data_IF_478900343539
#
_entry.id   IF_478900343539
#
_cell.length_a   1.000
_cell.length_b   1.000
_cell.length_c   1.000
_cell.angle_alpha   90.00
_cell.angle_beta   90.00
_cell.angle_gamma   90.00
#
_symmetry.space_group_name_H-M   'P 1'
#
loop_
_entity.id
_entity.type
_entity.pdbx_description
1 polymer ?
#
# COMPACT_ATOMS: atom_id res chain seq x y z
N UNK A 1 14.33 -3.34 20.46
CA UNK A 1 13.92 -2.01 20.36
C UNK A 1 14.62 -0.75 19.84
N UNK A 2 15.81 -0.89 19.13
CA UNK A 2 16.59 -0.06 18.81
C UNK A 2 17.08 -0.03 17.56
N UNK A 3 16.20 -0.34 16.93
CA UNK A 3 16.00 -0.59 15.00
C UNK A 3 15.12 0.36 14.57
N UNK A 4 13.83 0.24 15.07
CA UNK A 4 12.64 1.56 14.69
C UNK A 4 13.46 3.11 14.58
N UNK A 5 14.46 2.98 15.66
CA UNK A 5 14.67 4.99 15.27
C UNK A 5 15.90 4.77 14.58
N UNK A 6 16.85 3.29 14.20
CA UNK A 6 17.42 3.77 13.05
C UNK A 6 17.03 3.85 11.77
N UNK A 7 15.87 3.06 11.46
CA UNK A 7 14.97 3.64 10.50
C UNK A 7 14.45 5.03 10.14
N UNK A 8 14.48 5.72 10.76
CA UNK A 8 13.81 7.02 11.07
C UNK A 8 15.33 8.24 10.70
N UNK A 9 16.13 7.76 11.68
CA UNK A 9 17.81 8.56 11.25
C UNK A 9 18.27 8.43 10.01
N UNK A 10 18.23 7.26 9.55
CA UNK A 10 19.04 6.90 8.38
C UNK A 10 17.86 7.41 7.10
N UNK A 11 16.59 6.94 7.05
CA UNK A 11 15.76 7.61 6.02
C UNK A 11 15.44 9.50 6.39
N UNK A 12 15.50 9.45 7.62
CA UNK A 12 15.36 11.27 7.09
C UNK A 12 16.26 12.28 6.98
N UNK A 13 17.73 11.41 7.43
CA UNK A 13 18.64 12.39 6.74
C UNK A 13 18.87 12.32 5.33
N UNK A 14 18.46 11.19 4.82
CA UNK A 14 18.32 10.96 3.35
C UNK A 14 17.14 11.94 2.43
N UNK A 15 16.01 11.97 3.29
CA UNK A 15 15.12 12.82 2.66
C UNK A 15 15.53 14.19 3.22
N UNK A 16 16.11 14.82 3.88
CA UNK A 16 16.48 15.92 4.22
C UNK A 16 17.66 16.47 3.29
N UNK A 17 18.42 15.70 2.88
CA UNK A 17 19.60 15.60 1.93
C UNK A 17 19.43 15.95 0.11
N UNK A 18 18.31 14.63 -0.11
CA UNK A 18 17.46 14.48 -1.46
C UNK A 18 16.78 15.55 -1.71
N UNK A 19 16.01 16.58 -0.79
CA UNK A 19 15.60 17.75 -1.13
C UNK A 19 15.78 19.41 -0.47
N UNK A 20 16.53 18.96 0.59
CA UNK A 20 16.84 20.13 1.05
C UNK A 20 17.92 21.60 0.49
N UNK A 21 17.77 21.01 -0.91
CA UNK A 21 18.63 21.88 -1.91
C UNK A 21 17.23 22.74 -2.99
N UNK A 22 16.16 22.91 -2.70
CA UNK A 22 14.98 23.03 -3.43
C UNK A 22 13.52 22.89 -3.26
N UNK A 23 13.24 23.43 -2.45
CA UNK A 23 11.29 23.24 -2.07
C UNK A 23 11.45 23.49 -0.22
N UNK A 24 11.43 24.18 0.54
CA UNK A 24 11.29 24.02 2.10
C UNK A 24 9.90 22.95 1.76
N UNK A 25 8.71 22.70 1.22
CA UNK A 25 7.59 22.01 1.67
C UNK A 25 8.05 20.84 1.03
N UNK A 26 8.91 20.32 -0.13
CA UNK A 26 8.42 19.17 -0.95
C UNK A 26 8.60 17.72 -0.22
N UNK A 27 9.68 18.11 0.38
CA UNK A 27 9.93 17.24 1.43
C UNK A 27 8.97 16.57 2.50
N UNK A 28 8.47 17.54 3.23
CA UNK A 28 7.60 17.44 4.52
C UNK A 28 6.26 17.18 3.48
N UNK A 29 5.86 17.25 2.49
CA UNK A 29 4.59 17.16 1.37
C UNK A 29 5.25 15.39 1.38
N UNK A 30 6.26 15.26 0.65
CA UNK A 30 6.40 13.49 0.08
C UNK A 30 6.24 12.72 1.68
N UNK A 31 6.75 13.05 2.55
CA UNK A 31 7.18 12.92 4.02
C UNK A 31 5.59 12.31 3.90
N UNK A 32 4.74 13.28 4.60
CA UNK A 32 3.60 13.24 4.82
C UNK A 32 2.69 12.15 4.02
N UNK A 33 2.83 12.25 2.56
CA UNK A 33 1.93 11.54 1.78
C UNK A 33 2.59 10.10 2.18
N UNK A 34 3.73 9.80 2.47
CA UNK A 34 4.55 8.32 2.49
C UNK A 34 3.83 7.95 3.75
N UNK A 35 3.92 8.76 4.85
CA UNK A 35 3.22 8.39 6.08
C UNK A 35 1.47 7.74 5.87
N UNK A 36 0.84 8.98 5.59
CA UNK A 36 -0.56 8.83 4.69
C UNK A 36 -0.66 7.10 4.06
N UNK A 37 -0.25 6.71 2.91
CA UNK A 37 -0.08 6.01 2.11
C UNK A 37 0.17 4.72 3.22
N UNK A 38 1.29 4.92 3.97
CA UNK A 38 1.11 3.69 5.49
C UNK A 38 0.01 3.23 6.49
N UNK A 39 -0.60 4.32 6.57
CA UNK A 39 -1.65 4.33 7.12
C UNK A 39 -3.10 4.03 6.53
N UNK A 40 -2.99 3.81 5.68
CA UNK A 40 -3.88 3.70 4.61
C UNK A 40 -3.71 1.93 4.45
N UNK A 41 -2.93 1.85 4.37
CA UNK A 41 -2.39 0.24 4.13
C UNK A 41 -3.25 -0.27 5.72
N UNK A 42 -2.68 0.22 6.48
CA UNK A 42 -3.00 -0.62 8.13
C UNK A 42 -4.92 -0.34 8.13
N UNK A 43 -5.57 0.96 7.49
CA UNK A 43 -6.77 1.15 7.78
C UNK A 43 -7.53 -0.09 6.67
N UNK A 44 -7.10 -0.24 5.60
CA UNK A 44 -7.56 -1.31 4.79
C UNK A 44 -7.71 -2.72 5.14
N UNK A 45 -6.04 -2.78 5.70
CA UNK A 45 -6.08 -4.30 6.09
C UNK A 45 -6.97 -4.41 7.84
N UNK A 46 -7.51 -3.84 8.39
CA UNK A 46 -8.33 -3.60 9.28
C UNK A 46 -10.41 -2.97 8.68
N UNK A 47 -10.79 -2.98 8.39
CA UNK A 47 -11.58 -2.44 7.64
C UNK A 47 -12.08 -2.71 6.33
N UNK A 48 -11.47 -3.73 5.33
CA UNK A 48 -11.34 -4.38 3.83
C UNK A 48 -11.37 -5.42 4.60
N UNK A 49 -11.90 -6.63 4.78
CA UNK A 49 -11.96 -8.05 4.71
C UNK A 49 -11.50 -8.55 3.80
N UNK A 50 -11.99 -8.50 2.36
CA UNK A 50 -11.88 -9.31 1.85
C UNK A 50 -9.91 -8.56 1.10
N UNK A 51 -9.89 -7.42 1.45
CA UNK A 51 -8.38 -6.76 0.85
C UNK A 51 -7.11 -7.58 2.01
N UNK A 52 -8.01 -7.88 3.34
CA UNK A 52 -7.08 -8.29 4.34
C UNK A 52 -6.80 -10.36 3.57
N UNK A 53 -7.74 -10.55 3.62
CA UNK A 53 -7.47 -12.08 3.09
C UNK A 53 -6.80 -12.05 1.83
N UNK A 54 -7.45 -11.71 0.75
CA UNK A 54 -6.14 -11.37 -0.88
C UNK A 54 -4.65 -10.74 -0.17
N UNK A 55 -4.32 -9.78 0.81
CA UNK A 55 -3.49 -9.34 0.90
C UNK A 55 -2.70 -10.97 1.91
N UNK A 56 -3.34 -11.10 2.72
CA UNK A 56 -2.38 -12.68 3.39
C UNK A 56 -2.22 -13.74 2.39
N UNK A 57 -3.52 -14.35 1.18
CA UNK A 57 -3.22 -15.15 0.21
C UNK A 57 -2.74 -15.16 -0.82
N UNK A 58 -2.08 -14.00 -1.16
CA UNK A 58 -0.50 -13.65 -2.03
C UNK A 58 0.56 -13.63 -1.43
N UNK A 59 0.14 -13.25 -0.13
CA UNK A 59 1.75 -13.15 0.50
C UNK A 59 2.29 -11.86 0.20
N UNK A 60 3.72 -12.36 -0.06
CA UNK A 60 4.64 -11.03 -0.60
C UNK A 60 4.24 -9.49 -0.92
N UNK A 61 3.84 -8.21 0.35
CA UNK A 61 3.37 -7.35 -0.73
C UNK A 61 3.78 -6.40 -1.94
N UNK A 62 4.72 -7.05 -2.50
CA UNK A 62 5.13 -6.54 -3.79
C UNK A 62 4.14 -7.49 -4.88
N UNK A 63 4.29 -8.56 -4.34
CA UNK A 63 3.10 -9.14 -5.19
C UNK A 63 1.76 -8.85 -5.65
N UNK A 64 1.20 -8.38 -4.17
CA UNK A 64 -0.33 -8.01 -4.33
C UNK A 64 -0.77 -6.28 -5.36
N UNK A 65 0.41 -5.87 -5.15
CA UNK A 65 0.47 -4.50 -5.47
C UNK A 65 1.28 -4.67 -7.16
N UNK A 66 1.77 -5.43 -7.44
CA UNK A 66 2.30 -5.76 -8.89
C UNK A 66 0.49 -6.17 -9.46
N UNK A 67 -0.15 -7.49 -8.85
CA UNK A 67 -1.32 -7.94 -9.54
C UNK A 67 -2.50 -6.82 -9.41
N UNK A 68 -2.72 -5.94 -8.81
CA UNK A 68 -3.29 -5.01 -8.61
C UNK A 68 -2.87 -4.17 -10.01
N UNK A 69 -2.01 -4.00 -9.90
CA UNK A 69 -1.02 -2.98 -11.43
C UNK A 69 -1.33 -3.45 -12.85
N UNK A 70 -1.28 -4.68 -12.57
CA UNK A 70 -1.19 -5.78 -13.70
C UNK A 70 -3.11 -5.78 -14.21
N UNK A 71 -3.59 -6.05 -13.51
CA UNK A 71 -5.31 -5.83 -13.66
C UNK A 71 -5.60 -4.57 -14.05
N UNK A 72 -5.12 -3.56 -13.59
CA UNK A 72 -5.65 -1.92 -14.06
C UNK A 72 -5.01 -1.60 -14.93
N UNK A 73 -3.62 -1.89 -15.78
CA UNK A 73 -3.30 -2.23 -17.06
C UNK A 73 -4.08 -2.55 -18.22
N UNK A 74 -4.86 -3.61 -17.57
CA UNK A 74 -6.14 -4.11 -18.82
C UNK A 74 -6.90 -4.58 -18.64
N UNK A 75 -7.99 -3.66 -17.13
CA UNK A 75 -9.01 -4.31 -17.17
C UNK A 75 -9.52 -2.84 -16.40
N UNK A 76 -10.91 -2.18 -16.49
CA UNK A 76 -11.53 -1.32 -15.94
C UNK A 76 -12.38 -1.60 -15.32
N UNK A 77 -12.24 -1.80 -13.69
CA UNK A 77 -13.49 -2.01 -13.09
C UNK A 77 -14.79 -0.76 -12.18
N UNK A 78 -15.60 -1.47 -12.33
CA UNK A 78 -16.79 -0.21 -11.47
C UNK A 78 -16.21 0.08 -10.34
N UNK A 79 -15.30 -0.64 -9.52
CA UNK A 79 -15.14 0.10 -8.34
C UNK A 79 -13.52 -1.16 -7.00
N UNK A 80 -13.20 -0.80 -6.79
CA UNK A 80 -12.44 -1.19 -5.80
C UNK A 80 -13.16 -2.76 -5.24
N UNK A 81 -14.50 -2.27 -4.71
CA UNK A 81 -14.53 -4.16 -4.14
C UNK A 81 -15.16 -4.97 -5.48
N UNK A 82 -15.32 -4.93 -6.56
CA UNK A 82 -15.27 -5.77 -7.59
C UNK A 82 -13.48 -6.22 -8.35
N UNK A 83 -12.86 -5.68 -8.27
CA UNK A 83 -11.17 -6.05 -8.51
C UNK A 83 -10.87 -6.62 -7.28
N UNK A 84 -11.34 -6.32 -5.93
CA UNK A 84 -11.12 -7.75 -5.33
C UNK A 84 -11.95 -8.87 -4.92
N UNK A 85 -13.09 -8.84 -5.20
CA UNK A 85 -13.94 -9.82 -5.92
C UNK A 85 -13.42 -10.76 -6.72
N UNK A 86 -12.87 -10.15 -7.90
CA UNK A 86 -12.25 -10.63 -9.20
C UNK A 86 -11.30 -11.30 -8.81
N UNK A 87 -10.40 -11.10 -8.11
CA UNK A 87 -8.89 -11.70 -7.37
C UNK A 87 -9.27 -12.52 -6.20
N UNK A 88 -10.52 -12.50 -5.52
CA UNK A 88 -10.98 -13.71 -4.98
C UNK A 88 -11.45 -14.71 -5.58
N UNK A 89 -12.73 -14.43 -6.61
CA UNK A 89 -12.83 -15.33 -7.45
C UNK A 89 -11.53 -16.13 -8.24
N UNK A 90 -10.54 -15.17 -8.66
CA UNK A 90 -9.36 -15.75 -9.68
C UNK A 90 -8.03 -16.86 -8.55
N UNK A 91 -8.33 -16.50 -7.25
CA UNK A 91 -7.45 -17.06 -6.32
C UNK A 91 -8.10 -18.43 -5.47
N UNK A 92 -9.56 -18.34 -6.14
CA UNK A 92 -10.98 -19.82 -5.51
C UNK A 92 -10.82 -19.70 -4.12
N UNK A 93 -10.88 -18.25 -3.35
CA UNK A 93 -11.26 -17.86 -2.17
C UNK A 93 -12.68 -17.41 -1.67
N UNK A 94 -13.42 -17.81 -1.21
CA UNK A 94 -14.79 -17.67 -0.85
C UNK A 94 -15.09 -16.33 -0.38
N UNK A 95 -15.92 -15.01 -0.87
CA UNK A 95 -16.22 -13.84 -0.31
C UNK A 95 -16.65 -13.71 1.09
N UNK A 96 -15.63 -12.89 1.81
CA UNK A 96 -16.48 -12.74 3.47
C UNK A 96 -17.83 -12.25 3.55
N UNK A 97 -18.04 -11.56 2.06
CA UNK A 97 -19.32 -10.51 2.03
C UNK A 97 -20.16 -10.64 1.31
N UNK A 98 -20.13 -12.02 0.89
CA UNK A 98 -21.65 -12.60 0.13
C UNK A 98 -21.34 -12.19 -1.65
#
# INVERSE_FOLDING_TARGET
>A
ENEHNNTLKTKGYNLEHNFGHGKEHLSNLLLTMNLLAFLFHTMLELFDQRYAILRKAVGRRQGFFNDIRALTRYLCFDGWEEMMRFMLRGLEIPDPGG
#
